data_IF_357323800306
#
_entry.id   IF_357323800306
#
_cell.length_a   1.000
_cell.length_b   1.000
_cell.length_c   1.000
_cell.angle_alpha   90.00
_cell.angle_beta   90.00
_cell.angle_gamma   90.00
#
_symmetry.space_group_name_H-M   'P 1'
#
loop_
_entity.id
_entity.type
_entity.pdbx_description
1 polymer ?
#
# COMPACT_ATOMS: atom_id res chain seq x y z
N UNK A 1 21.26 -13.50 63.70
CA UNK A 1 21.74 -13.08 62.52
C UNK A 1 20.98 -12.09 62.39
N UNK A 2 21.91 -10.36 62.40
CA UNK A 2 21.10 -9.56 61.44
C UNK A 2 20.29 -9.12 60.61
N UNK A 3 19.02 -8.30 61.62
CA UNK A 3 18.38 -7.54 60.36
C UNK A 3 19.26 -6.75 59.07
N UNK A 4 19.27 -6.95 57.89
CA UNK A 4 19.89 -5.74 57.26
C UNK A 4 19.10 -5.17 56.37
N UNK A 5 18.50 -3.47 56.91
CA UNK A 5 17.55 -2.78 56.00
C UNK A 5 18.50 -2.69 55.31
N UNK A 6 18.05 -2.89 53.63
CA UNK A 6 18.08 -2.32 52.45
C UNK A 6 17.87 -2.62 50.81
N UNK A 7 16.11 -3.16 51.40
CA UNK A 7 15.29 -3.40 50.40
C UNK A 7 14.38 -2.83 49.01
N UNK A 8 14.15 -1.23 49.76
CA UNK A 8 13.15 -0.49 48.82
C UNK A 8 13.99 0.55 48.01
N UNK A 9 15.03 0.62 47.89
CA UNK A 9 15.65 1.12 47.11
C UNK A 9 16.13 0.54 45.97
N UNK A 10 16.43 -0.77 45.63
CA UNK A 10 16.93 -1.09 44.32
C UNK A 10 15.31 -1.11 43.31
N UNK A 11 14.10 -1.57 44.11
CA UNK A 11 13.17 -2.27 43.41
C UNK A 11 12.44 -0.71 43.58
N UNK A 12 12.33 0.71 43.49
CA UNK A 12 12.56 1.41 43.28
C UNK A 12 12.76 2.34 41.97
N UNK A 13 14.27 2.44 41.71
CA UNK A 13 15.00 2.39 40.86
C UNK A 13 14.71 1.30 39.70
N UNK A 14 14.53 0.04 39.54
CA UNK A 14 13.65 -0.81 38.23
C UNK A 14 12.45 -0.32 37.76
N UNK A 15 11.31 0.09 38.78
CA UNK A 15 10.22 0.50 38.92
C UNK A 15 10.36 2.09 37.56
N UNK A 16 10.83 3.10 37.84
CA UNK A 16 11.13 4.22 37.00
C UNK A 16 11.85 3.82 35.71
N UNK A 17 12.59 3.25 35.88
CA UNK A 17 13.61 2.67 34.56
C UNK A 17 12.48 2.22 33.67
N UNK A 18 11.50 1.23 33.79
CA UNK A 18 10.19 0.13 33.23
C UNK A 18 9.57 1.52 32.21
N UNK A 19 9.22 2.42 33.03
CA UNK A 19 8.28 3.34 32.77
C UNK A 19 8.33 4.55 31.69
N UNK A 20 9.54 4.73 31.27
CA UNK A 20 10.14 5.21 30.07
C UNK A 20 10.05 4.85 28.36
N UNK A 21 9.91 3.17 28.95
CA UNK A 21 9.80 2.76 27.41
C UNK A 21 8.15 2.75 26.99
N UNK A 22 7.46 3.03 27.18
CA UNK A 22 6.18 3.49 27.01
C UNK A 22 5.94 4.59 26.37
N UNK A 23 6.48 5.76 26.37
CA UNK A 23 6.19 7.05 25.68
C UNK A 23 7.09 7.18 24.17
N UNK A 24 6.68 6.08 23.17
CA UNK A 24 7.11 6.82 21.97
C UNK A 24 6.15 6.82 21.19
N UNK A 25 5.21 7.44 21.15
CA UNK A 25 4.19 7.66 20.06
C UNK A 25 4.51 8.41 19.23
N UNK A 26 5.12 8.88 18.34
CA UNK A 26 5.38 10.08 17.65
C UNK A 26 4.03 9.96 16.67
N UNK A 27 3.36 10.79 16.81
CA UNK A 27 2.06 11.53 16.23
C UNK A 27 2.88 11.69 14.68
N UNK A 28 3.11 10.57 13.84
CA UNK A 28 3.39 10.84 12.15
C UNK A 28 2.85 12.02 12.03
N UNK A 29 2.94 13.41 11.80
CA UNK A 29 2.59 14.83 11.55
C UNK A 29 2.80 14.46 9.99
N UNK A 30 1.81 15.06 9.61
CA UNK A 30 1.58 14.05 7.82
C UNK A 30 1.86 16.08 7.26
N UNK A 31 3.25 15.94 7.02
CA UNK A 31 3.48 17.61 6.58
C UNK A 31 3.15 17.44 5.57
N UNK A 32 2.04 18.64 5.01
CA UNK A 32 1.63 18.75 3.42
C UNK A 32 2.93 18.73 2.66
N UNK A 33 3.10 17.76 1.79
CA UNK A 33 4.18 17.94 0.64
C UNK A 33 3.78 19.06 -0.18
N UNK A 34 5.17 19.71 -0.38
CA UNK A 34 5.43 20.82 -0.97
C UNK A 34 4.90 20.52 -2.60
N UNK A 35 3.78 21.74 -3.08
CA UNK A 35 3.46 21.35 -4.19
C UNK A 35 4.07 21.06 -5.50
N UNK A 36 5.57 21.24 -5.58
CA UNK A 36 6.80 20.56 -6.05
C UNK A 36 6.47 18.87 -6.38
N UNK A 37 6.15 18.79 -4.89
CA UNK A 37 6.65 17.03 -5.05
C UNK A 37 5.72 16.81 -5.02
N UNK A 38 4.48 17.28 -4.97
CA UNK A 38 3.24 16.87 -5.20
C UNK A 38 2.88 16.44 -6.58
N UNK A 39 2.69 17.57 -7.98
CA UNK A 39 3.22 17.21 -9.08
C UNK A 39 4.10 16.42 -9.84
N UNK A 40 5.03 15.76 -8.98
CA UNK A 40 6.31 15.24 -9.28
C UNK A 40 5.27 13.89 -9.12
N UNK A 41 5.15 13.89 -8.11
CA UNK A 41 4.38 12.10 -8.09
C UNK A 41 2.91 12.11 -8.60
N UNK A 42 2.12 13.09 -9.12
CA UNK A 42 0.94 13.40 -9.81
C UNK A 42 2.05 12.82 -11.50
N UNK A 43 2.70 13.15 -11.99
CA UNK A 43 3.05 12.77 -12.73
C UNK A 43 3.37 11.44 -13.17
N UNK A 44 4.57 10.59 -12.04
CA UNK A 44 4.71 9.38 -11.77
C UNK A 44 3.58 8.73 -12.30
N UNK A 45 2.78 8.81 -11.06
CA UNK A 45 1.50 8.43 -11.43
C UNK A 45 0.43 8.32 -12.32
N UNK A 46 0.59 9.27 -13.40
CA UNK A 46 -0.28 9.21 -14.81
C UNK A 46 0.21 8.30 -15.70
N UNK A 47 2.03 8.47 -15.73
CA UNK A 47 2.71 7.48 -16.56
C UNK A 47 1.95 6.51 -16.22
N UNK A 48 2.71 5.88 -14.84
CA UNK A 48 2.58 4.16 -14.61
C UNK A 48 0.63 3.83 -14.88
N UNK A 49 -0.22 4.43 -14.58
CA UNK A 49 -1.49 4.82 -15.17
C UNK A 49 -1.70 3.90 -16.50
N UNK A 50 -1.02 4.99 -17.53
CA UNK A 50 -1.31 4.76 -18.53
C UNK A 50 -0.50 3.91 -19.29
N UNK A 51 0.71 3.85 -18.47
CA UNK A 51 1.00 2.57 -19.53
C UNK A 51 0.12 1.05 -19.15
N UNK A 52 -0.14 1.02 -17.84
CA UNK A 52 -0.92 -0.07 -17.26
C UNK A 52 -2.61 -0.25 -18.13
N UNK A 53 -2.93 0.96 -18.41
CA UNK A 53 -4.33 0.84 -18.75
C UNK A 53 -4.15 0.66 -20.44
N UNK A 54 -2.54 1.26 -21.39
CA UNK A 54 -2.69 0.85 -22.39
C UNK A 54 -2.22 -0.60 -22.17
N UNK A 55 -1.96 -1.28 -21.93
CA UNK A 55 -1.46 -2.80 -21.97
C UNK A 55 -2.87 -3.63 -21.73
N UNK A 56 -3.70 -3.26 -20.58
CA UNK A 56 -4.84 -3.83 -19.92
C UNK A 56 -6.23 -3.38 -21.57
N UNK A 57 -5.94 -2.39 -21.88
CA UNK A 57 -7.11 -2.17 -23.28
C UNK A 57 -6.27 -3.15 -24.38
N UNK A 58 -5.49 -2.46 -24.37
CA UNK A 58 -4.69 -3.44 -25.89
C UNK A 58 -5.18 -5.14 -25.81
N UNK A 59 -4.71 -5.92 -24.91
CA UNK A 59 -5.18 -7.04 -23.97
C UNK A 59 -6.75 -7.41 -24.20
N UNK A 60 -7.59 -6.48 -23.95
CA UNK A 60 -8.92 -6.52 -24.16
C UNK A 60 -9.11 -6.06 -25.36
N UNK A 61 -8.78 -5.32 -25.87
CA UNK A 61 -9.53 -4.85 -27.77
C UNK A 61 -9.10 -6.60 -28.45
N UNK A 62 -7.74 -7.28 -28.18
CA UNK A 62 -7.68 -8.16 -29.23
C UNK A 62 -8.58 -9.88 -28.49
N UNK A 63 -9.19 -9.53 -27.44
CA UNK A 63 -10.20 -10.43 -26.94
C UNK A 63 -11.38 -10.32 -27.41
N UNK A 64 -11.71 -9.04 -27.62
CA UNK A 64 -13.01 -8.31 -28.68
C UNK A 64 -12.64 -8.56 -29.88
N UNK A 65 -11.63 -8.38 -30.67
CA UNK A 65 -11.41 -9.09 -31.81
C UNK A 65 -11.90 -10.69 -32.17
N UNK A 66 -11.13 -11.56 -31.14
CA UNK A 66 -10.96 -12.91 -31.61
C UNK A 66 -12.53 -13.71 -30.79
N UNK A 67 -13.22 -13.19 -29.78
CA UNK A 67 -13.88 -13.78 -29.43
C UNK A 67 -15.27 -13.19 -29.22
N UNK A 68 -15.29 -11.91 -29.29
CA UNK A 68 -16.24 -10.83 -29.21
C UNK A 68 -16.72 -10.43 -27.51
N UNK A 69 -17.96 -10.11 -26.98
CA UNK A 69 -18.28 -9.98 -25.80
C UNK A 69 -17.71 -11.20 -24.77
N UNK A 70 -18.13 -12.03 -25.42
CA UNK A 70 -17.84 -13.47 -24.28
C UNK A 70 -16.39 -13.47 -24.40
N UNK A 71 -15.61 -13.31 -24.79
CA UNK A 71 -13.81 -13.44 -24.96
C UNK A 71 -13.91 -12.10 -23.97
N UNK A 72 -13.84 -10.77 -24.05
CA UNK A 72 -13.86 -9.93 -23.38
C UNK A 72 -14.09 -10.43 -21.71
N UNK A 73 -15.19 -10.70 -21.78
CA UNK A 73 -15.93 -11.19 -20.10
C UNK A 73 -14.89 -11.98 -19.58
N UNK A 74 -14.59 -13.46 -20.23
CA UNK A 74 -13.17 -13.87 -20.02
C UNK A 74 -11.80 -13.32 -19.50
N UNK A 75 -11.85 -12.37 -19.96
CA UNK A 75 -10.42 -11.55 -20.24
C UNK A 75 -10.48 -10.56 -19.34
N UNK A 76 -11.46 -10.24 -18.68
CA UNK A 76 -11.44 -9.09 -17.37
C UNK A 76 -11.90 -9.73 -16.30
N UNK A 77 -12.30 -11.16 -16.74
CA UNK A 77 -12.09 -11.67 -15.34
C UNK A 77 -10.93 -12.23 -14.84
N UNK A 78 -10.13 -13.13 -15.68
CA UNK A 78 -9.19 -14.24 -15.74
C UNK A 78 -7.96 -13.50 -16.24
N UNK A 79 -7.73 -12.96 -16.74
CA UNK A 79 -6.47 -12.14 -17.51
C UNK A 79 -5.86 -10.60 -16.69
N UNK A 80 -6.87 -9.68 -16.42
CA UNK A 80 -6.61 -8.44 -15.90
C UNK A 80 -6.02 -8.24 -14.81
N UNK A 81 -6.62 -9.16 -13.89
CA UNK A 81 -5.90 -9.25 -12.30
C UNK A 81 -4.54 -9.48 -13.03
N UNK A 82 -3.83 -11.26 -12.99
CA UNK A 82 -2.36 -11.32 -13.42
C UNK A 82 -1.41 -10.42 -14.16
N UNK A 83 -2.47 -9.48 -15.12
CA UNK A 83 -1.47 -8.62 -15.92
C UNK A 83 -1.42 -6.96 -14.83
N UNK A 84 -2.16 -7.15 -14.13
CA UNK A 84 -1.76 -5.81 -13.02
C UNK A 84 -1.07 -5.90 -12.06
N UNK A 85 -1.09 -7.17 -11.67
CA UNK A 85 -0.05 -7.75 -10.58
C UNK A 85 1.71 -7.72 -11.55
N UNK A 86 1.60 -8.41 -12.70
CA UNK A 86 2.89 -8.02 -12.95
C UNK A 86 3.52 -6.52 -13.26
N UNK A 87 2.59 -5.88 -14.13
CA UNK A 87 2.67 -4.04 -13.76
C UNK A 87 3.27 -4.04 -12.57
N UNK A 88 2.11 -4.12 -11.41
CA UNK A 88 2.81 -3.61 -10.21
C UNK A 88 4.18 -4.15 -9.85
N UNK A 89 4.72 -5.16 -10.00
CA UNK A 89 6.19 -5.55 -9.70
C UNK A 89 6.90 -4.72 -10.72
N UNK A 90 6.49 -4.67 -11.83
CA UNK A 90 7.29 -4.06 -13.04
C UNK A 90 7.98 -2.57 -12.21
N UNK A 91 6.74 -2.08 -12.15
CA UNK A 91 7.05 -0.37 -11.78
C UNK A 91 7.05 -0.30 -10.14
N UNK A 92 7.28 -1.14 -9.51
CA UNK A 92 7.57 -1.34 -8.07
C UNK A 92 6.39 -0.43 -7.22
N UNK A 93 5.37 -0.35 -8.21
CA UNK A 93 4.23 0.21 -7.55
C UNK A 93 2.94 -0.66 -6.54
N UNK A 94 1.88 -0.29 -6.09
CA UNK A 94 1.09 -1.05 -5.69
C UNK A 94 -0.29 -0.05 -6.77
N UNK A 95 -0.78 -0.91 -7.65
CA UNK A 95 -1.59 -0.83 -8.62
C UNK A 95 -2.23 -1.55 -8.27
N UNK A 96 -4.26 -0.99 -8.55
CA UNK A 96 -4.97 -1.36 -7.84
C UNK A 96 -6.71 -0.98 -8.93
N UNK A 97 -7.61 -1.42 -9.53
CA UNK A 97 -8.76 -0.97 -10.41
C UNK A 97 -9.31 -0.81 -9.22
N UNK A 98 -9.76 0.90 -9.21
CA UNK A 98 -10.70 1.20 -8.34
C UNK A 98 -12.25 1.59 -9.16
N UNK A 99 -12.94 2.15 -9.01
CA UNK A 99 -14.84 2.11 -9.22
C UNK A 99 -15.60 2.76 -7.75
N UNK A 100 -16.34 3.65 -8.10
CA UNK A 100 -17.20 4.32 -7.20
C UNK A 100 -17.90 2.71 -6.86
N UNK A 101 -18.36 2.19 -7.44
CA UNK A 101 -18.82 0.59 -7.47
C UNK A 101 -18.22 -0.54 -7.66
N UNK A 102 -17.33 -0.91 -7.05
CA UNK A 102 -16.41 -1.94 -7.26
C UNK A 102 -17.77 -3.01 -7.84
N UNK A 103 -17.25 -4.21 -8.38
CA UNK A 103 -17.68 -5.21 -9.03
C UNK A 103 -17.07 -6.60 -8.22
N UNK A 104 -15.68 -6.24 -7.93
CA UNK A 104 -15.22 -6.92 -7.29
C UNK A 104 -14.68 -6.54 -5.89
N UNK A 105 -15.41 -6.73 -4.52
CA UNK A 105 -14.68 -6.01 -3.30
C UNK A 105 -13.42 -7.11 -3.30
N UNK A 106 -12.40 -6.08 -3.01
CA UNK A 106 -11.13 -6.23 -2.28
C UNK A 106 -10.77 -7.19 -1.12
#
# INVERSE_FOLDING_TARGET
MSFGQNFPVVFGGIMMLTLTIFTSCTNGENAPLSEENKEEYLGKGKEITAATFAALSSSLTQAMKESGPTGAIGYCQLQALPLTDSLSKAFNATIKRTSDKLRNPA
#
